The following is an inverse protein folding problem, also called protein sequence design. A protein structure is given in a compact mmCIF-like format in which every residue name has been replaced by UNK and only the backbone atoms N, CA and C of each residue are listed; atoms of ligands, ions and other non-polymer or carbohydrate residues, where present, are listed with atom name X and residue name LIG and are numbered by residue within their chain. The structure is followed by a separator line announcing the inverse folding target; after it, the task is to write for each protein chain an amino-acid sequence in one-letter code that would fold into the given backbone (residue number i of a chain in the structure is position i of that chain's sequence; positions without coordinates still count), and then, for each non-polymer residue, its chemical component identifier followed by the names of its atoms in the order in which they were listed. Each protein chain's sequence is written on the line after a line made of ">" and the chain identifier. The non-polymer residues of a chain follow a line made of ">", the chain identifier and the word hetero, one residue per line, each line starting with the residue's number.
data_IF_014200768665
#
_entry.id   IF_014200768665
#
_cell.length_a   1.000
_cell.length_b   1.000
_cell.length_c   1.000
_cell.angle_alpha   90.00
_cell.angle_beta   90.00
_cell.angle_gamma   90.00
#
_symmetry.space_group_name_H-M   'P 1'
#
loop_
_entity.id
_entity.type
_entity.pdbx_description
1 polymer ?
#
# COMPACT_ATOMS: atom_id res chain seq x y z
N UNK A 1 17.68 -17.65 26.04
CA UNK A 1 16.37 -18.19 26.28
C UNK A 1 15.94 -18.17 27.60
N UNK A 2 15.19 -17.88 28.16
CA UNK A 2 14.28 -18.16 29.60
C UNK A 2 12.73 -18.51 29.33
N UNK A 3 12.02 -19.31 29.25
CA UNK A 3 10.81 -19.75 29.52
C UNK A 3 10.27 -19.58 31.13
N UNK A 4 9.66 -18.71 30.77
CA UNK A 4 8.87 -18.32 31.68
C UNK A 4 7.13 -18.87 31.80
N UNK A 5 6.51 -19.87 32.61
CA UNK A 5 4.85 -20.04 32.24
C UNK A 5 4.33 -19.24 33.43
N UNK A 6 3.40 -18.93 32.68
CA UNK A 6 2.22 -18.29 33.58
C UNK A 6 0.91 -19.00 33.28
N UNK A 7 0.50 -20.09 34.24
CA UNK A 7 -0.81 -21.03 34.24
C UNK A 7 -1.85 -19.94 35.20
N UNK A 8 -3.11 -19.45 34.37
CA UNK A 8 -4.15 -19.26 34.88
C UNK A 8 -5.41 -20.14 34.10
N UNK A 9 -5.38 -20.68 34.95
CA UNK A 9 -6.84 -21.81 35.07
C UNK A 9 -8.10 -21.13 35.51
N UNK A 10 -9.27 -20.58 34.26
CA UNK A 10 -10.25 -20.53 34.60
C UNK A 10 -11.30 -21.10 33.78
N UNK A 11 -12.30 -22.14 34.10
CA UNK A 11 -13.20 -22.75 33.80
C UNK A 11 -13.02 -23.98 32.90
N UNK A 12 -12.30 -24.78 32.79
CA UNK A 12 -12.05 -26.01 31.94
C UNK A 12 -11.78 -25.83 30.63
N UNK A 13 -11.41 -24.81 30.74
CA UNK A 13 -11.05 -24.64 28.61
C UNK A 13 -9.44 -24.50 28.69
N UNK A 14 -8.33 -24.83 28.63
CA UNK A 14 -7.12 -24.41 28.79
C UNK A 14 -6.80 -23.71 27.31
N UNK A 15 -7.07 -22.12 27.64
CA UNK A 15 -6.56 -21.16 26.18
C UNK A 15 -5.04 -21.16 26.81
N UNK A 16 -4.49 -21.66 25.85
CA UNK A 16 -2.83 -21.62 25.57
C UNK A 16 -3.23 -20.15 24.68
N UNK A 17 -2.98 -18.99 25.65
CA UNK A 17 -2.84 -17.69 24.90
C UNK A 17 -1.49 -17.60 24.83
N UNK A 18 -0.70 -17.73 23.62
CA UNK A 18 0.61 -17.23 23.46
C UNK A 18 0.79 -15.77 23.00
N UNK A 19 1.63 -15.15 24.00
CA UNK A 19 1.85 -13.48 23.71
C UNK A 19 3.34 -13.61 22.52
N UNK A 20 2.95 -13.32 21.54
CA UNK A 20 3.84 -13.35 20.17
C UNK A 20 4.83 -11.99 20.76
N UNK A 21 6.36 -12.06 21.47
CA UNK A 21 6.73 -10.85 21.46
C UNK A 21 7.04 -10.60 20.64
N UNK A 22 6.75 -9.45 20.03
CA UNK A 22 6.66 -8.21 19.08
C UNK A 22 8.36 -8.66 18.75
N UNK A 23 8.25 -9.81 17.35
CA UNK A 23 9.12 -10.01 16.80
C UNK A 23 10.23 -8.95 16.05
N UNK A 24 10.88 -8.33 16.44
CA UNK A 24 11.67 -7.07 15.91
C UNK A 24 12.30 -8.20 13.94
N UNK A 25 11.65 -7.14 13.40
CA UNK A 25 12.07 -7.12 12.14
C UNK A 25 13.67 -7.53 11.52
N UNK A 26 13.93 -8.82 11.17
CA UNK A 26 15.29 -9.37 11.14
C UNK A 26 16.28 -8.42 9.87
N UNK A 27 15.32 -7.79 8.82
CA UNK A 27 15.68 -6.99 7.67
C UNK A 27 16.18 -6.00 8.19
N UNK A 28 17.61 -5.35 8.12
CA UNK A 28 18.04 -4.54 7.78
C UNK A 28 18.48 -3.85 6.91
N UNK A 29 17.94 -2.89 6.14
CA UNK A 29 18.07 -2.24 4.83
C UNK A 29 19.11 -1.16 4.82
N UNK A 30 20.07 -1.27 4.05
CA UNK A 30 20.88 -0.09 3.86
C UNK A 30 20.58 1.15 2.89
N UNK A 31 21.09 1.98 3.50
CA UNK A 31 20.94 3.78 3.33
C UNK A 31 20.96 4.31 1.83
N UNK A 32 20.06 2.93 0.79
CA UNK A 32 20.28 3.16 -0.52
C UNK A 32 19.25 4.30 -1.03
N UNK A 33 19.41 5.27 -2.21
CA UNK A 33 18.24 5.89 -2.55
C UNK A 33 18.27 5.56 -4.02
N UNK A 34 17.83 4.16 -4.63
CA UNK A 34 16.96 3.64 -5.68
C UNK A 34 15.48 3.05 -5.18
N UNK A 35 15.16 4.35 -5.69
CA UNK A 35 13.32 4.20 -5.54
C UNK A 35 12.98 3.23 -6.13
N UNK A 36 12.07 2.67 -5.58
CA UNK A 36 10.82 1.23 -6.24
C UNK A 36 9.43 1.36 -5.71
N UNK A 37 8.81 1.53 -7.13
CA UNK A 37 7.22 1.85 -6.60
C UNK A 37 7.13 0.47 -6.70
N UNK A 38 6.17 -0.08 -5.64
CA UNK A 38 5.72 -1.38 -4.68
C UNK A 38 3.70 -1.06 -5.26
N UNK A 39 3.08 -2.35 -5.82
CA UNK A 39 1.81 -1.95 -5.81
C UNK A 39 1.11 -3.35 -5.26
N UNK A 40 -0.22 -3.14 -4.91
CA UNK A 40 -0.49 -3.65 -3.58
C UNK A 40 -2.21 -4.19 -4.15
N UNK A 41 -2.84 -5.52 -4.40
CA UNK A 41 -4.12 -5.40 -5.01
C UNK A 41 -5.20 -5.34 -3.41
N UNK A 42 -5.97 -4.41 -3.32
CA UNK A 42 -7.02 -4.22 -2.84
C UNK A 42 -8.32 -4.91 -2.37
N UNK A 43 -8.80 -5.23 -1.90
CA UNK A 43 -10.00 -5.78 -1.53
C UNK A 43 -11.40 -5.70 -2.68
N UNK A 44 -11.23 -4.41 -3.36
CA UNK A 44 -12.02 -4.17 -4.25
C UNK A 44 -11.94 -4.51 -5.97
N UNK A 45 -10.49 -4.99 -5.72
CA UNK A 45 -10.17 -5.68 -7.03
C UNK A 45 -9.08 -4.30 -7.59
N UNK A 46 -8.53 -2.77 -6.76
CA UNK A 46 -8.01 -2.08 -7.40
C UNK A 46 -6.78 -2.04 -6.90
N UNK A 47 -5.38 -1.59 -7.66
CA UNK A 47 -5.00 -1.50 -7.30
C UNK A 47 -4.06 -0.29 -6.43
N UNK A 48 -3.56 0.05 -5.45
CA UNK A 48 -3.14 0.90 -4.70
C UNK A 48 -1.20 0.93 -4.94
N UNK A 49 -0.59 1.88 -5.04
CA UNK A 49 0.46 2.14 -5.35
C UNK A 49 0.90 2.49 -4.27
N UNK A 50 2.40 1.94 -4.17
CA UNK A 50 3.51 2.97 -2.85
C UNK A 50 4.91 2.80 -3.16
N UNK A 51 5.10 4.03 -2.93
CA UNK A 51 6.89 4.22 -3.30
C UNK A 51 7.99 3.77 -1.50
N UNK A 52 8.56 2.91 -2.39
CA UNK A 52 10.05 2.60 -1.31
C UNK A 52 11.19 3.19 -1.77
N UNK A 53 11.98 3.58 -0.24
CA UNK A 53 13.21 3.96 -0.93
C UNK A 53 14.48 3.31 -1.32
N UNK A 54 13.72 1.79 -1.09
CA UNK A 54 15.10 0.67 -2.29
C UNK A 54 14.04 -0.70 -2.25
N UNK A 55 14.49 -1.65 -2.91
CA UNK A 55 13.79 -2.80 -3.07
C UNK A 55 13.79 -3.19 -1.61
N UNK A 56 14.81 -3.01 -1.15
CA UNK A 56 14.92 -3.46 0.26
C UNK A 56 13.79 -3.42 1.11
N UNK A 57 13.42 -2.37 1.50
CA UNK A 57 12.25 -1.94 1.88
C UNK A 57 11.07 -2.34 1.50
N UNK A 58 10.55 -2.62 0.12
CA UNK A 58 9.64 -3.41 -0.25
C UNK A 58 9.78 -4.52 0.51
N UNK A 59 10.82 -5.22 0.21
CA UNK A 59 10.80 -6.78 0.89
C UNK A 59 10.60 -6.45 2.30
N UNK A 60 11.03 -5.75 3.45
CA UNK A 60 10.80 -5.64 4.44
C UNK A 60 9.49 -5.38 4.67
N UNK A 61 8.69 -4.86 3.96
CA UNK A 61 6.92 -4.93 4.05
C UNK A 61 6.28 -5.94 4.05
N UNK A 62 6.80 -6.52 2.56
CA UNK A 62 6.25 -8.03 2.97
C UNK A 62 6.57 -9.04 4.29
N UNK A 63 7.67 -8.90 4.33
CA UNK A 63 8.24 -10.17 5.43
C UNK A 63 7.84 -9.56 6.60
N UNK A 64 7.85 -8.32 7.19
CA UNK A 64 7.79 -8.22 8.33
C UNK A 64 6.85 -7.41 9.04
N UNK A 65 5.79 -6.57 7.66
CA UNK A 65 4.61 -6.14 7.60
C UNK A 65 3.50 -7.01 7.55
N UNK A 66 3.76 -7.97 7.05
CA UNK A 66 2.31 -8.63 6.30
C UNK A 66 1.97 -7.89 5.09
N UNK A 67 2.70 -7.06 4.18
CA UNK A 67 1.99 -6.47 3.03
C UNK A 67 2.21 -7.58 2.01
N UNK A 68 1.74 -7.30 1.33
CA UNK A 68 1.21 -8.37 0.01
C UNK A 68 2.08 -7.34 -1.86
N UNK A 69 2.65 -6.55 -1.33
CA UNK A 69 3.62 -5.76 -2.14
C UNK A 69 4.17 -6.52 -3.25
N UNK A 70 4.06 -6.51 -4.43
CA UNK A 70 4.20 -6.47 -5.76
C UNK A 70 5.72 -5.45 -6.76
N UNK A 71 6.96 -5.34 -6.61
CA UNK A 71 7.36 -4.64 -7.32
C UNK A 71 6.25 -4.25 -8.96
N UNK A 72 6.20 -2.64 -8.85
CA UNK A 72 5.84 -2.25 -10.44
C UNK A 72 6.94 -1.66 -11.45
N UNK A 73 7.35 -0.81 -10.53
CA UNK A 73 8.83 -0.19 -11.30
C UNK A 73 9.98 0.17 -10.70
N UNK A 74 10.74 0.53 -11.65
CA UNK A 74 12.35 1.05 -10.31
C UNK A 74 12.04 2.67 -10.73
N UNK A 75 12.16 3.33 -9.83
CA UNK A 75 12.19 4.86 -9.11
C UNK A 75 12.96 5.46 -9.83
N UNK A 76 13.46 6.49 -10.31
CA UNK A 76 14.98 7.14 -10.27
C UNK A 76 14.18 8.37 -9.16
N UNK A 77 13.36 8.81 -8.95
CA UNK A 77 13.39 9.42 -7.52
C UNK A 77 11.96 8.94 -6.86
N UNK A 78 11.90 9.37 -5.84
CA UNK A 78 10.39 9.57 -5.02
C UNK A 78 9.17 10.32 -5.47
N UNK A 79 9.58 11.37 -6.92
CA UNK A 79 8.48 11.40 -7.88
C UNK A 79 7.57 10.65 -8.53
N UNK A 80 6.47 11.07 -8.68
CA UNK A 80 5.54 10.48 -9.29
C UNK A 80 6.38 10.29 -11.17
N UNK A 81 6.40 9.75 -11.91
CA UNK A 81 7.23 9.30 -12.84
C UNK A 81 6.51 10.27 -14.29
N UNK A 82 4.68 9.66 -13.75
CA UNK A 82 4.00 10.19 -14.80
C UNK A 82 4.06 12.11 -14.80
N UNK A 83 4.45 12.53 -15.88
CA UNK A 83 4.38 14.15 -16.47
C UNK A 83 3.31 13.97 -17.26
N UNK A 84 2.44 14.87 -16.82
CA UNK A 84 1.09 15.39 -17.99
C UNK A 84 0.72 16.48 -18.06
N UNK A 85 0.89 16.59 -19.58
CA UNK A 85 1.18 18.05 -20.45
C UNK A 85 -0.44 18.94 -19.74
N UNK A 86 0.00 20.36 -19.82
CA UNK A 86 -0.96 21.05 -19.50
C UNK A 86 -2.45 21.14 -20.49
N UNK A 87 -3.29 20.10 -20.44
CA UNK A 87 -3.65 19.94 -21.09
C UNK A 87 -5.41 19.59 -20.20
N UNK A 88 -6.33 21.20 -20.85
CA UNK A 88 -7.46 21.04 -20.15
C UNK A 88 -9.10 20.01 -20.84
N UNK A 89 -9.14 19.09 -20.77
CA UNK A 89 -9.89 18.14 -20.97
C UNK A 89 -10.72 17.24 -19.78
N UNK A 90 -11.01 18.10 -19.07
CA UNK A 90 -11.61 17.71 -17.84
C UNK A 90 -12.52 16.33 -17.59
N UNK A 91 -12.10 15.59 -16.88
CA UNK A 91 -12.74 14.20 -16.73
C UNK A 91 -13.19 13.84 -15.61
N UNK A 92 -13.99 13.15 -15.23
CA UNK A 92 -15.42 12.75 -14.47
C UNK A 92 -14.26 11.52 -13.62
N UNK A 93 -13.75 11.44 -12.58
CA UNK A 93 -13.44 10.26 -11.89
C UNK A 93 -14.18 10.04 -10.82
N UNK A 94 -14.47 8.92 -10.15
CA UNK A 94 -15.27 7.82 -9.17
C UNK A 94 -14.32 7.08 -8.41
N UNK A 95 -14.43 6.90 -7.35
CA UNK A 95 -13.84 6.05 -6.02
C UNK A 95 -14.76 5.31 -5.40
N UNK A 96 -14.64 4.35 -5.62
CA UNK A 96 -15.46 3.15 -4.45
C UNK A 96 -15.19 3.17 -2.85
N UNK A 97 -16.29 4.03 -2.13
CA UNK A 97 -15.37 3.58 -0.75
C UNK A 97 -15.71 2.73 0.47
N UNK A 98 -15.13 2.43 1.22
CA UNK A 98 -15.48 1.39 1.87
C UNK A 98 -16.78 1.13 2.49
N UNK A 99 -17.44 2.07 2.46
CA UNK A 99 -18.97 2.00 3.24
C UNK A 99 -19.95 2.26 1.90
N UNK A 100 -19.34 1.82 1.05
CA UNK A 100 -19.91 1.33 -0.49
C UNK A 100 -20.72 2.70 -1.41
N UNK A 101 -20.66 3.75 -0.82
CA UNK A 101 -20.13 5.10 -1.30
C UNK A 101 -19.81 5.60 -2.62
N UNK A 102 -19.96 6.40 -3.10
CA UNK A 102 -19.34 6.87 -4.43
C UNK A 102 -18.37 8.02 -3.99
N UNK A 103 -17.29 8.21 -4.14
CA UNK A 103 -16.51 9.70 -3.88
C UNK A 103 -16.02 10.05 -5.57
N UNK A 104 -16.66 11.42 -5.71
CA UNK A 104 -16.52 11.97 -6.81
C UNK A 104 -15.25 12.99 -7.12
N UNK A 105 -14.33 13.01 -7.69
CA UNK A 105 -13.45 13.76 -8.04
C UNK A 105 -13.38 14.76 -10.06
N UNK A 106 -12.75 15.57 -10.11
CA UNK A 106 -12.72 16.38 -11.07
C UNK A 106 -11.38 16.26 -11.80
N UNK A 107 -10.98 15.99 -12.65
CA UNK A 107 -9.72 15.53 -13.10
C UNK A 107 -9.22 16.50 -14.29
N UNK A 108 -8.61 17.44 -14.55
CA UNK A 108 -8.08 18.33 -15.70
C UNK A 108 -7.81 17.51 -16.79
N UNK A 109 -7.41 16.82 -16.33
CA UNK A 109 -7.43 15.78 -17.99
C UNK A 109 -7.10 14.16 -17.81
N UNK A 110 -6.89 13.09 -18.77
CA UNK A 110 -7.03 11.67 -18.60
C UNK A 110 -6.05 11.37 -17.56
N UNK A 111 -4.61 12.21 -18.31
CA UNK A 111 -3.81 11.78 -17.50
C UNK A 111 -3.41 12.23 -15.90
N UNK A 112 -3.73 13.14 -15.61
CA UNK A 112 -4.06 13.82 -14.23
C UNK A 112 -4.49 12.33 -12.94
N UNK A 113 -5.79 11.77 -14.06
CA UNK A 113 -6.55 11.20 -12.83
C UNK A 113 -5.35 10.08 -13.25
N UNK A 114 -5.03 9.58 -14.11
CA UNK A 114 -4.24 7.75 -14.66
C UNK A 114 -2.89 8.56 -13.48
N UNK A 115 -2.10 9.90 -13.20
CA UNK A 115 -1.09 9.74 -12.21
C UNK A 115 -1.84 9.97 -10.91
N UNK A 116 -2.72 10.04 -10.51
CA UNK A 116 -3.13 10.46 -8.88
C UNK A 116 -3.24 8.63 -8.74
N UNK A 117 -4.06 8.12 -9.19
CA UNK A 117 -3.98 6.54 -9.13
C UNK A 117 -2.81 5.52 -8.88
N UNK A 118 -1.38 5.91 -9.71
CA UNK A 118 -0.81 5.57 -9.79
C UNK A 118 0.40 6.32 -9.11
N UNK A 119 0.06 7.45 -8.36
CA UNK A 119 0.95 8.40 -7.72
C UNK A 119 0.51 8.69 -6.76
N UNK A 120 -0.65 9.13 -6.31
CA UNK A 120 -1.33 9.30 -5.10
C UNK A 120 -1.64 8.28 -4.49
N UNK A 121 -1.88 7.15 -4.71
CA UNK A 121 -2.59 6.03 -4.62
C UNK A 121 -4.15 6.19 -4.56
N UNK A 122 -4.72 6.73 -5.61
CA UNK A 122 -6.42 7.03 -5.81
C UNK A 122 -6.42 6.03 -6.80
N UNK A 123 -7.64 5.44 -6.45
CA UNK A 123 -8.64 4.38 -7.25
C UNK A 123 -9.95 4.81 -7.83
N UNK A 124 -9.35 6.18 -8.89
CA UNK A 124 -10.67 6.57 -9.43
C UNK A 124 -10.89 5.74 -10.90
N UNK A 125 -12.21 5.50 -10.80
CA UNK A 125 -12.65 5.02 -12.46
C UNK A 125 -13.18 5.95 -13.25
N UNK A 126 -13.38 6.18 -14.49
CA UNK A 126 -14.00 7.29 -15.30
C UNK A 126 -15.60 7.15 -15.19
N UNK A 127 -16.52 8.49 -14.65
CA UNK A 127 -17.59 8.19 -14.63
C UNK A 127 -18.04 7.34 -15.88
N UNK A 128 -19.67 6.85 -15.73
CA UNK A 128 -19.62 6.09 -17.00
C UNK A 128 -20.96 7.05 -17.66
N UNK A 129 -20.84 7.94 -18.55
CA UNK A 129 -21.83 8.61 -19.10
C UNK A 129 -23.08 7.46 -19.49
#
# INVERSE_FOLDING_TARGET
>A
MKLTFLILVIFGVLVLAWEADSAECPIKCPNETKWQCGRERQPDGSWKYVTFKSLCYLIMTNTCLGGVLVLAWEADSAECPIKCPNETKWQCGRERQPDGSWKYATFRSLCYLIMTNTCLGGNYELCRN
#
